data_IF_163861841401
#
_entry.id   IF_163861841401
#
_cell.length_a   1.000
_cell.length_b   1.000
_cell.length_c   1.000
_cell.angle_alpha   90.00
_cell.angle_beta   90.00
_cell.angle_gamma   90.00
#
_symmetry.space_group_name_H-M   'P 1'
#
loop_
_entity.id
_entity.type
_entity.pdbx_description
1 polymer ?
#
# COMPACT_ATOMS: atom_id res chain seq x y z
N UNK A 1 -3.17 -11.01 -29.81
CA UNK A 1 -3.12 -12.28 -29.30
C UNK A 1 -4.58 -12.44 -28.47
N UNK A 2 -5.07 -13.51 -28.48
CA UNK A 2 -6.17 -14.25 -28.32
C UNK A 2 -6.39 -15.09 -27.39
N UNK A 3 -6.90 -15.43 -26.09
CA UNK A 3 -6.95 -15.54 -25.03
C UNK A 3 -7.53 -17.10 -25.53
N UNK A 4 -6.83 -17.94 -24.55
CA UNK A 4 -7.59 -19.39 -24.86
C UNK A 4 -8.87 -19.49 -23.85
N UNK A 5 -10.11 -20.02 -24.16
CA UNK A 5 -11.23 -19.77 -23.57
C UNK A 5 -11.36 -21.43 -21.91
N UNK A 6 -10.27 -22.23 -22.91
CA UNK A 6 -10.17 -22.92 -21.26
C UNK A 6 -10.00 -22.29 -20.21
N UNK A 7 -8.95 -21.25 -19.88
CA UNK A 7 -8.91 -20.45 -18.49
C UNK A 7 -10.12 -20.04 -18.22
N UNK A 8 -11.04 -19.23 -19.12
CA UNK A 8 -11.97 -19.18 -18.56
C UNK A 8 -13.00 -19.49 -17.79
N UNK A 9 -12.86 -20.84 -18.59
CA UNK A 9 -13.96 -21.75 -17.99
C UNK A 9 -13.51 -22.48 -16.91
N UNK A 10 -12.56 -22.43 -16.73
CA UNK A 10 -12.06 -22.91 -14.72
C UNK A 10 -12.39 -21.87 -13.99
N UNK A 11 -11.96 -20.33 -14.35
CA UNK A 11 -12.52 -19.59 -13.45
C UNK A 11 -14.40 -19.19 -13.34
N UNK A 12 -15.03 -19.90 -14.09
CA UNK A 12 -16.42 -19.67 -14.63
C UNK A 12 -16.99 -20.51 -13.67
N UNK A 13 -16.31 -22.03 -13.36
CA UNK A 13 -16.56 -22.64 -13.00
C UNK A 13 -16.01 -23.04 -11.21
N UNK A 14 -15.66 -22.25 -10.64
CA UNK A 14 -14.48 -21.56 -9.53
C UNK A 14 -15.96 -20.30 -9.10
N UNK A 15 -16.44 -19.92 -9.76
CA UNK A 15 -17.09 -19.01 -9.68
C UNK A 15 -18.46 -19.02 -9.54
N UNK A 16 -19.13 -20.38 -10.02
CA UNK A 16 -20.33 -20.89 -9.81
C UNK A 16 -20.17 -21.48 -8.55
N UNK A 17 -19.15 -22.15 -8.10
CA UNK A 17 -18.95 -22.82 -6.60
C UNK A 17 -18.52 -21.67 -6.04
N UNK A 18 -18.89 -20.54 -6.06
CA UNK A 18 -18.51 -19.72 -4.86
C UNK A 18 -17.12 -19.80 -3.94
N UNK A 19 -15.97 -20.28 -5.25
CA UNK A 19 -14.55 -20.73 -4.74
C UNK A 19 -13.59 -19.77 -5.46
N UNK A 20 -14.35 -18.73 -6.27
CA UNK A 20 -12.89 -17.33 -6.25
C UNK A 20 -12.33 -16.89 -5.37
N UNK A 21 -10.68 -17.36 -5.86
CA UNK A 21 -9.83 -17.06 -4.60
C UNK A 21 -9.80 -15.62 -4.19
N UNK A 22 -10.12 -15.08 -3.11
CA UNK A 22 -9.77 -13.99 -2.60
C UNK A 22 -8.33 -13.79 -2.33
N UNK A 23 -8.49 -12.05 -2.47
CA UNK A 23 -6.99 -11.90 -1.72
C UNK A 23 -6.22 -11.88 -0.59
N UNK A 24 -5.17 -11.56 -0.24
CA UNK A 24 -5.17 -12.12 1.18
C UNK A 24 -5.61 -10.99 2.29
N UNK A 25 -5.90 -11.21 3.50
CA UNK A 25 -6.40 -10.32 4.45
C UNK A 25 -5.22 -10.38 5.60
N UNK A 26 -5.42 -9.14 6.59
CA UNK A 26 -4.73 -9.06 7.69
C UNK A 26 -5.02 -9.44 8.96
N UNK A 27 -6.32 -9.99 8.61
CA UNK A 27 -6.97 -10.52 10.07
C UNK A 27 -7.92 -9.44 10.75
N UNK A 28 -7.85 -7.94 10.16
CA UNK A 28 -8.75 -7.23 10.47
C UNK A 28 -10.11 -6.89 10.13
N UNK A 29 -10.48 -5.89 10.12
CA UNK A 29 -11.65 -5.02 9.64
C UNK A 29 -11.44 -4.47 7.90
N UNK A 30 -10.39 -3.78 7.74
CA UNK A 30 -10.08 -3.44 7.00
C UNK A 30 -9.86 -4.78 5.41
N UNK A 31 -10.07 -6.23 5.48
CA UNK A 31 -10.28 -7.29 4.59
C UNK A 31 -11.45 -7.06 4.32
N UNK A 32 -12.61 -6.57 4.82
CA UNK A 32 -13.40 -5.86 4.09
C UNK A 32 -13.64 -4.90 3.00
N UNK A 33 -12.69 -4.46 3.00
CA UNK A 33 -12.52 -3.12 2.20
C UNK A 33 -11.43 -3.31 0.90
N UNK A 34 -10.39 -3.52 1.84
CA UNK A 34 -8.87 -4.20 0.70
C UNK A 34 -8.28 -5.37 1.40
N UNK A 35 -7.94 -6.01 0.45
CA UNK A 35 -7.09 -7.25 0.34
C UNK A 35 -5.83 -7.11 -0.46
N UNK A 36 -5.05 -7.90 -0.52
CA UNK A 36 -3.89 -8.17 -1.31
C UNK A 36 -4.09 -8.67 -2.48
N UNK A 37 -3.85 -8.20 -3.75
CA UNK A 37 -3.76 -9.05 -4.96
C UNK A 37 -3.15 -8.92 -5.71
N UNK A 38 -2.29 -10.12 -5.88
CA UNK A 38 -0.88 -10.32 -6.77
C UNK A 38 -1.60 -9.80 -8.03
N UNK A 39 -0.24 -8.51 -8.52
CA UNK A 39 -0.27 -8.11 -9.73
C UNK A 39 -0.92 -6.51 -9.96
N UNK A 40 -1.67 -6.63 -8.74
CA UNK A 40 -2.04 -5.14 -8.64
C UNK A 40 -1.86 -4.09 -8.90
N UNK A 41 -2.11 -2.88 -9.44
CA UNK A 41 -1.50 -1.58 -9.27
C UNK A 41 -2.71 -0.65 -8.55
N UNK A 42 -2.03 0.14 -7.21
CA UNK A 42 -2.45 0.66 -6.25
C UNK A 42 -1.89 1.87 -6.02
N UNK A 43 -2.58 2.91 -5.77
CA UNK A 43 -2.77 4.41 -5.06
C UNK A 43 -2.91 4.65 -3.95
N UNK A 44 -1.46 5.01 -3.31
CA UNK A 44 -1.76 5.78 -1.90
C UNK A 44 -1.85 7.01 -2.04
N UNK A 45 -3.19 7.83 -2.00
CA UNK A 45 -3.10 9.37 -1.93
C UNK A 45 -3.13 10.03 -0.41
N UNK A 46 -2.24 11.22 -0.40
CA UNK A 46 -2.71 11.59 1.06
C UNK A 46 -1.67 12.54 0.59
N UNK A 47 -2.31 13.83 1.85
CA UNK A 47 -1.43 15.32 2.08
C UNK A 47 -0.17 14.83 2.98
N UNK A 48 0.77 15.97 2.80
CA UNK A 48 2.27 15.39 3.11
C UNK A 48 2.04 15.26 4.83
N UNK A 49 3.24 14.39 5.35
CA UNK A 49 2.68 14.43 6.56
C UNK A 49 1.76 13.22 7.71
N UNK A 50 0.72 12.85 6.43
CA UNK A 50 -0.18 12.20 6.99
C UNK A 50 -0.25 10.55 7.32
N UNK A 51 1.44 10.03 7.25
CA UNK A 51 1.67 8.68 7.37
C UNK A 51 1.50 7.93 6.02
N UNK A 52 1.74 8.13 5.31
CA UNK A 52 1.51 7.25 4.67
C UNK A 52 2.48 6.29 4.00
N UNK A 53 3.60 6.10 4.03
CA UNK A 53 5.08 5.40 4.26
C UNK A 53 5.12 4.61 5.39
N UNK A 54 4.52 5.22 6.29
CA UNK A 54 4.25 4.78 7.81
C UNK A 54 3.50 3.34 7.67
N UNK A 55 2.06 3.99 7.18
CA UNK A 55 0.62 2.67 7.20
C UNK A 55 1.15 1.40 5.91
N UNK A 56 2.02 1.98 5.15
CA UNK A 56 2.17 0.87 3.72
C UNK A 56 3.18 0.11 4.36
N UNK A 57 4.26 0.27 5.26
CA UNK A 57 5.16 -0.13 5.81
C UNK A 57 4.90 -1.15 6.66
N UNK A 58 3.30 -0.61 7.29
CA UNK A 58 2.87 -1.30 8.22
C UNK A 58 2.07 -2.60 8.14
N UNK A 59 1.50 -2.00 6.86
CA UNK A 59 0.40 -3.23 5.63
C UNK A 59 1.17 -4.15 5.44
N UNK A 60 2.74 -3.74 4.61
CA UNK A 60 3.84 -4.81 3.88
C UNK A 60 4.42 -5.81 5.56
N UNK A 61 4.44 -4.91 6.63
CA UNK A 61 4.96 -6.19 7.54
C UNK A 61 3.77 -7.38 8.26
N UNK A 62 2.67 -6.59 7.60
CA UNK A 62 1.73 -7.31 8.34
C UNK A 62 1.33 -8.69 7.04
N UNK A 63 1.63 -8.47 5.96
CA UNK A 63 1.26 -9.42 4.88
C UNK A 63 2.56 -10.05 5.03
N UNK A 64 3.89 -9.75 5.21
CA UNK A 64 5.34 -10.74 5.66
C UNK A 64 4.57 -11.28 6.78
N UNK A 65 4.50 -11.17 7.81
CA UNK A 65 4.29 -12.04 9.00
C UNK A 65 3.11 -12.63 9.06
N UNK A 66 1.58 -12.78 8.35
CA UNK A 66 0.84 -13.61 8.34
C UNK A 66 1.27 -14.72 6.93
N UNK A 67 1.73 -13.66 5.82
CA UNK A 67 1.77 -14.47 4.81
C UNK A 67 3.26 -15.11 4.18
N UNK A 68 4.04 -14.34 4.32
CA UNK A 68 5.63 -14.78 4.32
C UNK A 68 6.06 -13.71 3.41
N UNK A 69 5.32 -12.38 2.70
CA UNK A 69 5.24 -11.86 1.83
C UNK A 69 6.41 -11.11 1.66
N UNK A 70 6.97 -10.87 0.29
CA UNK A 70 8.55 -10.11 0.47
C UNK A 70 8.19 -8.40 -0.39
N UNK A 71 8.86 -8.07 0.06
CA UNK A 71 8.33 -6.43 -0.44
C UNK A 71 9.75 -5.72 -0.85
N UNK A 72 9.90 -4.83 -1.89
CA UNK A 72 10.79 -4.10 -2.33
C UNK A 72 10.71 -2.43 -2.09
N UNK A 73 11.57 -1.73 -1.45
CA UNK A 73 10.85 -0.50 -1.37
C UNK A 73 11.24 0.80 -1.66
N UNK A 74 11.55 1.42 -2.80
CA UNK A 74 11.91 2.63 -3.24
C UNK A 74 11.31 4.02 -2.38
N UNK A 75 11.59 4.77 -1.98
CA UNK A 75 11.07 5.78 -1.06
C UNK A 75 12.12 6.86 -0.77
N UNK A 76 12.26 7.69 -1.75
CA UNK A 76 13.10 8.90 -2.19
C UNK A 76 13.48 9.86 -1.23
N UNK A 77 12.27 10.20 -0.29
CA UNK A 77 12.18 11.30 0.48
C UNK A 77 12.69 10.99 2.15
N UNK A 78 12.72 9.26 1.94
CA UNK A 78 13.33 8.83 3.70
C UNK A 78 14.69 8.43 3.25
N UNK A 79 15.36 7.93 4.56
CA UNK A 79 16.19 7.55 4.88
C UNK A 79 15.97 5.81 5.20
N UNK A 80 16.68 5.03 4.33
CA UNK A 80 17.07 3.40 4.20
C UNK A 80 17.27 3.25 5.94
N UNK A 81 17.43 3.74 7.04
CA UNK A 81 18.05 3.20 8.41
C UNK A 81 16.98 3.85 9.19
N UNK A 82 16.18 4.91 8.62
CA UNK A 82 14.96 5.42 9.49
C UNK A 82 13.15 4.54 8.90
N UNK A 83 13.48 4.14 7.73
CA UNK A 83 12.72 3.18 7.59
C UNK A 83 12.55 1.83 7.82
N UNK A 84 13.61 1.20 8.15
CA UNK A 84 14.29 -0.16 8.97
C UNK A 84 14.12 -0.17 10.25
N UNK A 85 14.37 1.19 10.93
CA UNK A 85 14.05 1.46 12.49
C UNK A 85 12.64 1.39 12.17
N UNK A 86 11.70 2.13 11.76
CA UNK A 86 10.60 1.83 11.52
C UNK A 86 9.79 0.82 11.44
N UNK A 87 10.42 -0.31 10.74
CA UNK A 87 9.92 -1.34 10.60
C UNK A 87 10.14 -2.31 11.99
N UNK A 88 11.57 -2.20 12.45
CA UNK A 88 11.97 -2.72 13.29
C UNK A 88 11.05 -2.82 14.96
N UNK A 89 10.65 -1.21 15.01
CA UNK A 89 9.98 -0.66 16.09
C UNK A 89 8.62 -0.98 16.41
N UNK A 90 7.98 -1.49 14.81
CA UNK A 90 6.51 -2.21 14.10
C UNK A 90 6.70 -3.25 14.77
N UNK A 91 7.24 -4.37 14.42
CA UNK A 91 7.35 -5.77 14.37
C UNK A 91 7.56 -6.17 15.91
N UNK A 92 8.27 -5.32 16.53
CA UNK A 92 8.85 -5.75 18.48
C UNK A 92 8.18 -4.81 18.66
N UNK A 93 6.54 -4.35 18.35
CA UNK A 93 5.83 -3.65 18.67
C UNK A 93 6.22 -2.76 20.29
N UNK A 94 7.14 -1.95 20.12
CA UNK A 94 8.38 -1.02 21.17
C UNK A 94 9.20 -0.71 20.25
N UNK A 95 9.87 1.02 20.80
CA UNK A 95 11.13 1.23 19.96
C UNK A 95 12.02 0.56 20.09
N UNK A 96 13.00 0.59 19.43
CA UNK A 96 14.66 0.26 19.75
C UNK A 96 15.09 0.61 20.92
N UNK A 97 14.84 1.53 21.33
CA UNK A 97 15.57 1.91 22.63
C UNK A 97 15.59 1.36 23.57
N UNK A 98 14.23 0.45 23.51
CA UNK A 98 13.54 -0.10 24.72
C UNK A 98 13.42 -2.13 24.22
N UNK A 99 14.20 -2.32 23.25
CA UNK A 99 14.55 -3.34 22.99
C UNK A 99 15.89 -4.38 23.76
N UNK A 100 15.68 -5.63 23.91
CA UNK A 100 17.11 -6.53 24.30
C UNK A 100 17.83 -6.26 22.57
N UNK A 101 19.07 -6.45 23.33
CA UNK A 101 20.33 -7.11 22.08
C UNK A 101 19.04 -8.34 21.26
N UNK A 102 18.92 -9.03 21.93
CA UNK A 102 18.45 -10.98 21.55
C UNK A 102 17.12 -10.25 20.63
N UNK A 103 15.89 -9.47 21.37
CA UNK A 103 15.40 -8.77 20.53
C UNK A 103 15.70 -8.21 19.07
N UNK A 104 16.45 -7.39 19.13
CA UNK A 104 16.55 -6.69 17.95
C UNK A 104 17.50 -7.77 17.31
N UNK A 105 18.13 -8.47 17.32
CA UNK A 105 18.46 -9.21 16.23
C UNK A 105 17.52 -10.29 15.83
N UNK A 106 16.77 -10.91 16.80
CA UNK A 106 15.29 -11.37 16.29
C UNK A 106 14.26 -10.31 15.34
N UNK A 107 14.55 -9.36 15.30
CA UNK A 107 13.45 -8.39 14.31
C UNK A 107 14.12 -7.75 13.71
N UNK A 108 15.62 -7.69 12.99
CA UNK A 108 15.86 -7.47 12.15
C UNK A 108 16.32 -8.14 11.27
N UNK A 109 16.53 -9.70 11.88
CA UNK A 109 16.64 -10.96 10.82
C UNK A 109 15.46 -10.89 10.15
N UNK A 110 14.19 -10.91 11.04
CA UNK A 110 12.95 -11.31 10.23
C UNK A 110 12.83 -9.76 9.28
N UNK A 111 13.05 -8.60 9.27
CA UNK A 111 13.04 -7.34 8.71
C UNK A 111 13.69 -7.73 7.34
N UNK A 112 15.05 -8.21 7.26
CA UNK A 112 16.21 -8.44 6.78
C UNK A 112 15.95 -9.84 5.57
N UNK A 113 14.67 -10.63 5.93
CA UNK A 113 14.33 -11.83 5.34
C UNK A 113 13.26 -11.30 4.34
N UNK A 114 12.52 -9.92 4.81
CA UNK A 114 11.46 -9.84 4.50
C UNK A 114 11.41 -8.40 3.05
N UNK A 115 12.19 -7.66 3.50
CA UNK A 115 12.61 -6.26 3.43
C UNK A 115 13.48 -6.04 2.46
N UNK A 116 13.55 -5.40 1.11
CA UNK A 116 14.80 -4.95 0.70
C UNK A 116 14.76 -3.59 0.39
N UNK A 117 15.70 -2.83 -0.16
CA UNK A 117 15.51 -1.28 -0.34
C UNK A 117 16.46 -1.03 -1.01
N UNK A 118 15.77 0.05 -2.32
CA UNK A 118 16.40 0.54 -3.49
C UNK A 118 17.13 1.60 -2.75
N UNK A 119 18.51 2.18 -3.28
CA UNK A 119 18.94 3.33 -2.39
C UNK A 119 18.71 4.47 -3.49
N UNK A 120 18.60 5.53 -2.99
CA UNK A 120 17.40 6.83 -3.80
C UNK A 120 19.15 8.08 -4.03
N UNK A 121 20.13 7.39 -4.12
CA UNK A 121 21.45 7.96 -4.85
C UNK A 121 21.25 8.56 -6.18
N UNK A 122 20.65 7.67 -6.80
CA UNK A 122 20.23 8.21 -7.84
C UNK A 122 18.80 8.36 -8.59
N UNK A 123 18.60 9.29 -9.27
CA UNK A 123 17.35 9.67 -10.04
C UNK A 123 16.86 8.69 -10.78
N UNK A 124 15.68 8.39 -11.44
CA UNK A 124 15.45 6.76 -11.99
C UNK A 124 14.49 7.77 -13.11
N UNK A 125 14.49 7.23 -14.62
CA UNK A 125 13.39 6.91 -15.22
C UNK A 125 12.67 5.75 -15.32
N UNK A 126 11.36 5.70 -15.03
CA UNK A 126 10.00 4.56 -14.59
C UNK A 126 11.07 3.54 -15.66
N UNK A 127 11.00 3.56 -17.04
CA UNK A 127 11.29 2.42 -17.98
C UNK A 127 12.73 1.89 -17.33
N UNK A 128 14.03 2.68 -16.45
CA UNK A 128 15.03 2.60 -16.33
C UNK A 128 14.82 1.43 -15.19
N UNK A 129 14.11 2.15 -14.18
CA UNK A 129 13.94 1.70 -12.78
C UNK A 129 13.42 0.13 -13.19
N UNK A 130 12.13 -0.20 -13.87
CA UNK A 130 11.60 -1.41 -14.18
C UNK A 130 12.61 -2.40 -14.73
N UNK A 131 13.43 -1.80 -15.39
CA UNK A 131 14.59 -2.84 -15.98
C UNK A 131 15.34 -3.75 -15.22
N UNK A 132 15.99 -2.23 -13.60
CA UNK A 132 16.49 -2.75 -13.28
C UNK A 132 16.70 -3.88 -11.98
N UNK A 133 14.80 -3.44 -11.65
CA UNK A 133 14.56 -4.47 -10.74
C UNK A 133 14.06 -5.73 -11.40
N UNK A 134 14.26 -5.78 -12.45
CA UNK A 134 13.94 -7.12 -13.19
C UNK A 134 15.13 -7.75 -13.58
N UNK A 135 16.27 -7.44 -13.52
CA UNK A 135 17.62 -7.86 -13.16
C UNK A 135 18.05 -8.34 -12.04
N UNK A 136 17.43 -8.04 -10.91
CA UNK A 136 17.51 -8.54 -9.37
C UNK A 136 17.04 -9.97 -9.45
N UNK A 137 18.15 -10.77 -9.24
CA UNK A 137 17.66 -12.11 -9.11
C UNK A 137 17.27 -12.64 -7.94
N UNK A 138 15.78 -11.55 -7.72
CA UNK A 138 15.11 -11.96 -6.17
C UNK A 138 13.72 -11.81 -6.87
N UNK A 139 12.53 -12.34 -5.98
CA UNK A 139 11.23 -12.24 -6.83
C UNK A 139 10.46 -11.28 -5.10
N UNK A 140 9.83 -10.44 -6.00
CA UNK A 140 9.03 -9.54 -4.76
C UNK A 140 7.75 -9.72 -5.06
N UNK A 141 6.69 -10.30 -3.98
CA UNK A 141 5.15 -9.78 -4.33
C UNK A 141 4.97 -8.19 -4.69
N UNK A 142 5.63 -7.42 -3.64
CA UNK A 142 5.56 -6.37 -4.08
C UNK A 142 6.37 -5.08 -3.67
N UNK A 143 5.95 -3.62 -4.71
CA UNK A 143 7.07 -2.96 -5.06
C UNK A 143 6.36 -1.86 -4.15
N UNK A 144 7.04 -0.84 -3.25
CA UNK A 144 6.50 0.31 -3.09
C UNK A 144 7.16 1.59 -3.60
N UNK A 145 6.44 2.32 -4.11
CA UNK A 145 7.44 4.01 -4.76
C UNK A 145 6.64 4.88 -3.94
N UNK A 146 7.82 5.69 -3.51
CA UNK A 146 7.10 6.77 -2.65
C UNK A 146 8.04 7.57 -2.61
N UNK A 147 7.91 9.36 -3.30
CA UNK A 147 6.70 9.37 -4.09
C UNK A 147 6.84 9.01 -5.38
N UNK A 148 5.95 8.76 -6.34
CA UNK A 148 6.07 8.88 -7.72
C UNK A 148 6.95 9.94 -8.66
N UNK A 149 6.27 10.86 -7.94
CA UNK A 149 7.42 12.15 -8.38
C UNK A 149 8.91 12.18 -8.11
N UNK A 150 9.71 11.92 -7.16
CA UNK A 150 11.02 11.03 -7.12
C UNK A 150 11.38 10.32 -8.81
N UNK A 151 10.31 10.36 -9.82
CA UNK A 151 10.35 9.72 -11.31
C UNK A 151 11.39 10.83 -11.89
N UNK A 152 12.40 10.88 -12.81
CA UNK A 152 12.89 11.77 -13.44
C UNK A 152 11.39 11.44 -15.16
N UNK A 153 11.36 13.02 -15.47
CA UNK A 153 10.22 12.90 -16.43
C UNK A 153 11.20 13.57 -17.85
N UNK A 154 11.10 12.81 -18.68
CA UNK A 154 11.83 12.55 -19.94
C UNK A 154 11.61 14.01 -20.35
N UNK A 155 12.78 14.56 -21.20
CA UNK A 155 12.34 16.10 -21.56
C UNK A 155 11.76 16.28 -23.10
N UNK A 156 11.07 17.24 -22.95
CA UNK A 156 10.08 17.40 -23.73
C UNK A 156 8.26 16.84 -23.98
N UNK A 157 8.30 15.91 -23.08
CA UNK A 157 7.05 15.44 -22.84
C UNK A 157 6.14 16.14 -21.82
N UNK A 158 4.57 16.42 -22.35
CA UNK A 158 3.97 16.93 -21.21
C UNK A 158 3.57 16.14 -20.14
N UNK A 159 3.67 16.72 -19.34
CA UNK A 159 3.67 15.79 -17.91
C UNK A 159 2.36 15.43 -17.56
N UNK A 160 0.75 15.63 -18.45
CA UNK A 160 -0.30 15.05 -18.13
C UNK A 160 0.34 13.45 -19.35
N UNK A 161 0.69 13.79 -20.45
CA UNK A 161 0.98 12.05 -20.94
C UNK A 161 2.03 11.70 -20.26
N UNK A 162 3.19 11.94 -19.74
CA UNK A 162 4.10 11.19 -18.82
C UNK A 162 3.35 10.40 -17.89
N UNK A 163 2.62 11.09 -17.28
CA UNK A 163 2.02 10.45 -16.27
C UNK A 163 1.05 9.47 -16.45
N UNK A 164 -0.05 9.42 -17.41
CA UNK A 164 -0.52 8.40 -18.27
C UNK A 164 0.15 7.28 -18.64
N UNK A 165 1.65 7.65 -19.56
CA UNK A 165 2.31 6.33 -19.51
C UNK A 165 2.68 5.63 -18.81
N UNK A 166 3.28 6.42 -17.27
CA UNK A 166 4.29 6.04 -16.16
C UNK A 166 2.81 5.32 -15.85
N UNK A 167 1.75 5.49 -15.77
CA UNK A 167 0.34 4.74 -14.73
C UNK A 167 0.06 3.16 -15.79
N UNK A 168 0.59 3.37 -17.14
CA UNK A 168 -0.05 2.30 -17.75
C UNK A 168 1.31 1.84 -17.68
N UNK A 169 2.64 2.21 -17.56
CA UNK A 169 3.56 0.94 -17.51
C UNK A 169 3.56 -0.40 -16.16
N UNK A 170 3.46 1.18 -15.11
CA UNK A 170 3.50 0.16 -13.92
C UNK A 170 2.48 -0.80 -14.04
N UNK A 171 1.13 -0.38 -14.09
CA UNK A 171 -0.01 -0.98 -14.34
C UNK A 171 0.30 -3.08 -15.11
N UNK A 172 0.99 -2.54 -16.46
CA UNK A 172 1.64 -3.44 -16.86
C UNK A 172 1.91 -4.70 -16.74
N UNK A 173 3.19 -3.80 -16.01
CA UNK A 173 4.21 -4.57 -15.08
C UNK A 173 3.99 -5.67 -13.94
N UNK A 174 2.79 -4.74 -13.13
CA UNK A 174 2.52 -5.07 -12.04
C UNK A 174 1.82 -6.70 -12.80
N UNK A 175 0.90 -6.60 -13.82
CA UNK A 175 0.30 -7.53 -14.02
C UNK A 175 1.02 -8.79 -14.50
N UNK A 176 2.23 -8.59 -15.53
CA UNK A 176 3.29 -9.32 -16.10
C UNK A 176 3.92 -10.14 -15.06
N UNK A 177 4.62 -9.24 -14.40
CA UNK A 177 5.79 -9.95 -13.03
C UNK A 177 4.65 -10.60 -11.81
N UNK A 178 3.59 -10.85 -12.30
CA UNK A 178 2.70 -11.00 -11.05
C UNK A 178 3.34 -9.97 -9.40
N UNK A 179 3.78 -9.00 -9.41
CA UNK A 179 4.26 -8.36 -8.50
C UNK A 179 3.75 -7.29 -7.95
N UNK A 180 2.71 -7.14 -7.15
CA UNK A 180 1.69 -5.83 -6.78
C UNK A 180 3.05 -4.48 -6.56
N UNK A 181 1.59 -3.14 -7.33
CA UNK A 181 2.81 -2.51 -7.52
C UNK A 181 1.91 -1.04 -6.39
N UNK A 182 2.75 -0.58 -5.20
CA UNK A 182 1.94 0.63 -4.07
C UNK A 182 2.55 1.84 -4.84
N UNK A 183 2.29 2.97 -5.19
CA UNK A 183 2.37 4.13 -5.68
C UNK A 183 1.81 4.93 -4.21
N UNK A 184 2.92 5.98 -3.88
CA UNK A 184 2.40 6.56 -2.79
C UNK A 184 2.69 8.12 -3.56
N UNK A 185 1.25 9.24 -3.93
CA UNK A 185 1.22 10.20 -3.94
C UNK A 185 0.44 11.59 -2.91
N UNK A 186 1.18 12.48 -3.39
CA UNK A 186 0.58 13.78 -2.77
C UNK A 186 -0.76 13.94 -3.25
N UNK A 187 -1.54 14.55 -2.70
CA UNK A 187 -2.45 15.58 -2.71
C UNK A 187 -1.70 16.83 -3.46
N UNK A 188 -2.67 17.54 -4.30
CA UNK A 188 -2.67 18.96 -5.15
C UNK A 188 -2.59 20.04 -3.85
N UNK A 189 -1.87 21.52 -3.53
CA UNK A 189 -1.56 22.29 -2.58
C UNK A 189 -3.37 22.64 -2.59
N UNK A 190 -4.07 22.99 -3.91
CA UNK A 190 -5.44 23.32 -3.72
C UNK A 190 -6.39 22.00 -2.87
N UNK A 191 -5.93 21.19 -2.34
CA UNK A 191 -6.48 20.08 -1.42
C UNK A 191 -6.68 20.47 -0.28
N UNK A 192 -5.65 20.88 0.14
CA UNK A 192 -5.00 21.61 1.68
C UNK A 192 -6.40 22.58 1.73
N UNK A 193 -6.36 23.69 0.75
CA UNK A 193 -7.75 24.78 0.75
C UNK A 193 -9.45 23.97 1.11
N UNK A 194 -9.79 22.77 1.14
CA UNK A 194 -10.94 22.38 1.07
C UNK A 194 -10.69 21.82 2.27
N UNK A 195 -11.40 22.45 3.42
CA UNK A 195 -12.20 22.41 4.93
C UNK A 195 -13.02 21.57 4.81
N UNK A 196 -13.59 21.26 6.24
CA UNK A 196 -14.62 20.77 6.74
C UNK A 196 -15.51 22.17 7.21
N UNK A 197 -17.07 21.85 6.29
CA UNK A 197 -18.07 23.27 7.03
C UNK A 197 -17.87 23.33 8.64
N UNK A 198 -18.62 24.26 8.88
CA UNK A 198 -19.37 25.01 10.14
C UNK A 198 -20.25 23.87 10.53
N UNK A 199 -20.13 23.69 11.72
CA UNK A 199 -20.98 22.23 12.34
C UNK A 199 -20.56 20.91 12.05
N UNK A 200 -19.56 20.63 11.15
CA UNK A 200 -18.79 19.86 11.20
C UNK A 200 -17.61 19.27 12.21
N UNK A 201 -17.54 18.09 13.19
CA UNK A 201 -16.96 17.30 14.00
C UNK A 201 -15.36 17.87 13.63
N UNK A 202 -14.68 17.81 12.26
CA UNK A 202 -13.83 18.07 11.90
C UNK A 202 -13.55 19.91 11.35
N UNK A 203 -14.35 20.85 11.68
CA UNK A 203 -14.53 21.83 11.26
C UNK A 203 -13.61 22.90 11.15
N UNK A 204 -12.82 22.85 10.06
CA UNK A 204 -11.67 24.08 9.34
C UNK A 204 -10.25 23.17 9.29
N UNK A 205 -10.65 21.57 9.56
CA UNK A 205 -9.50 21.03 9.53
C UNK A 205 -9.83 20.59 7.50
N UNK A 206 -8.46 20.18 7.03
CA UNK A 206 -8.73 19.41 5.74
C UNK A 206 -9.50 18.78 5.42
N UNK A 207 -10.27 18.26 4.46
CA UNK A 207 -10.92 17.21 3.79
C UNK A 207 -9.77 15.89 3.48
N UNK A 208 -10.26 15.33 3.65
CA UNK A 208 -9.78 13.67 3.29
C UNK A 208 -9.57 13.93 1.68
N UNK A 209 -8.56 14.13 0.38
CA UNK A 209 -8.86 14.74 -0.39
C UNK A 209 -9.48 12.74 -2.03
N UNK A 210 -9.38 13.63 -2.78
CA UNK A 210 -10.40 12.49 -3.79
C UNK A 210 -9.37 12.27 -4.63
N UNK A 211 -9.45 11.56 -5.60
CA UNK A 211 -8.90 11.16 -6.66
C UNK A 211 -8.51 12.33 -7.97
N UNK A 212 -9.49 13.37 -7.69
CA UNK A 212 -9.50 14.49 -8.59
C UNK A 212 -8.19 15.15 -7.72
N UNK A 213 -7.92 15.23 -6.60
CA UNK A 213 -6.76 15.85 -5.91
C UNK A 213 -5.80 15.59 -6.27
N UNK A 214 -5.64 14.24 -6.91
CA UNK A 214 -4.20 13.86 -6.62
C UNK A 214 -3.61 14.38 -7.37
N UNK A 215 -1.64 14.79 -7.30
CA UNK A 215 -1.37 15.64 -8.45
C UNK A 215 -1.21 14.71 -9.64
N UNK A 216 -1.49 15.95 -10.56
CA UNK A 216 -1.52 14.71 -11.94
C UNK A 216 -2.92 15.01 -12.24
N UNK A 217 -3.35 14.75 -11.27
CA UNK A 217 -5.39 14.96 -11.37
C UNK A 217 -6.20 13.03 -11.92
N UNK A 218 -6.96 13.53 -12.17
CA UNK A 218 -7.93 12.10 -12.02
C UNK A 218 -7.37 10.84 -12.67
N UNK A 219 -6.41 10.72 -14.05
CA UNK A 219 -5.68 10.09 -14.09
C UNK A 219 -5.35 8.33 -13.63
N UNK A 220 -5.15 8.67 -11.98
CA UNK A 220 -4.43 7.76 -11.47
C UNK A 220 -5.41 7.17 -11.23
N UNK A 221 -6.56 7.52 -10.72
CA UNK A 221 -7.80 6.95 -10.35
C UNK A 221 -7.79 5.76 -11.29
N UNK A 222 -8.17 6.88 -12.61
CA UNK A 222 -8.57 5.91 -13.55
C UNK A 222 -8.08 5.00 -13.90
N UNK A 223 -6.54 4.51 -13.94
CA UNK A 223 -5.58 3.84 -14.20
C UNK A 223 -5.22 2.44 -13.26
N UNK A 224 -5.70 3.12 -12.08
CA UNK A 224 -4.97 1.77 -10.93
C UNK A 224 -6.53 0.91 -11.24
N UNK A 225 -6.25 -0.31 -10.56
CA UNK A 225 -6.62 -0.97 -10.02
C UNK A 225 -7.63 -0.74 -8.40
N UNK A 226 -6.26 -0.31 -7.10
CA UNK A 226 -7.33 0.31 -6.27
C UNK A 226 -7.05 1.87 -6.04
N UNK A 227 -7.33 2.43 -5.38
CA UNK A 227 -7.17 3.58 -5.08
C UNK A 227 -7.31 3.92 -3.59
N UNK A 228 -6.86 3.77 -3.00
CA UNK A 228 -6.88 4.22 -1.49
C UNK A 228 -6.09 5.79 -0.37
N UNK A 229 -7.11 6.47 -0.16
CA UNK A 229 -6.56 7.55 0.66
C UNK A 229 -6.91 7.89 1.86
N UNK A 230 -5.05 7.98 2.29
CA UNK A 230 -5.01 7.94 3.77
C UNK A 230 -4.79 9.87 4.39
N UNK A 231 -5.70 9.71 5.60
CA UNK A 231 -5.83 10.88 6.03
C UNK A 231 -5.60 11.05 7.53
N UNK A 232 -5.31 11.86 7.84
CA UNK A 232 -4.75 12.49 9.39
C UNK A 232 -5.53 13.64 9.73
N UNK A 233 -5.71 13.94 11.00
CA UNK A 233 -6.12 15.34 11.45
C UNK A 233 -5.45 15.19 12.69
N UNK A 234 -3.76 15.68 11.72
CA UNK A 234 -2.60 15.93 12.42
C UNK A 234 -2.48 17.10 13.16
N UNK A 235 -3.48 18.21 13.01
CA UNK A 235 -3.67 19.27 14.06
C UNK A 235 -4.70 19.59 14.91
N UNK A 236 -5.61 17.56 15.07
CA UNK A 236 -6.21 17.74 16.28
C UNK A 236 -6.02 17.38 17.53
N UNK A 237 -6.05 17.52 18.86
CA UNK A 237 -5.79 17.11 20.09
C UNK A 237 -6.36 15.65 20.06
N UNK A 238 -7.51 15.75 19.55
CA UNK A 238 -8.52 14.28 20.02
C UNK A 238 -8.47 13.42 18.83
N UNK A 239 -7.62 13.31 17.65
CA UNK A 239 -7.86 12.60 16.81
C UNK A 239 -6.27 12.53 16.11
N UNK A 240 -5.56 13.41 16.66
CA UNK A 240 -3.82 13.06 15.76
C UNK A 240 -3.60 12.00 15.89
N UNK A 241 -3.95 11.17 16.99
CA UNK A 241 -3.09 9.62 16.70
C UNK A 241 -4.22 8.47 15.80
N UNK A 242 -5.35 8.76 15.35
CA UNK A 242 -6.08 7.99 14.12
C UNK A 242 -5.81 8.49 12.76
N UNK A 243 -5.70 7.31 11.81
CA UNK A 243 -5.42 7.29 10.73
C UNK A 243 -6.47 6.61 9.92
N UNK A 244 -6.94 7.36 8.74
CA UNK A 244 -8.23 7.26 8.39
C UNK A 244 -8.11 6.84 6.65
N UNK A 245 -8.48 5.50 6.38
CA UNK A 245 -8.59 5.25 5.13
C UNK A 245 -9.89 4.84 4.96
N UNK A 246 -9.44 6.08 3.63
CA UNK A 246 -10.89 6.06 2.56
C UNK A 246 -10.50 4.89 1.36
N UNK A 247 -11.24 4.01 1.18
CA UNK A 247 -10.75 3.14 -0.05
C UNK A 247 -12.71 3.44 -1.45
N UNK A 248 -11.53 4.12 -1.75
CA UNK A 248 -12.19 4.98 -3.15
C UNK A 248 -12.38 4.27 -4.34
N UNK A 249 -11.48 3.37 -4.51
CA UNK A 249 -12.04 2.32 -5.47
C UNK A 249 -11.72 1.08 -4.98
N UNK A 250 -11.84 -0.08 -5.91
CA UNK A 250 -11.68 -1.57 -5.73
C UNK A 250 -12.02 -2.20 -7.07
N UNK A 251 -11.07 -2.63 -7.78
CA UNK A 251 -11.45 -3.35 -8.98
C UNK A 251 -11.23 -4.91 -8.30
N UNK A 252 -12.17 -5.66 -9.02
CA UNK A 252 -12.56 -7.14 -8.28
C UNK A 252 -12.95 -6.83 -6.83
N UNK A 253 -13.76 -6.77 -6.77
CA UNK A 253 -14.35 -6.57 -5.47
C UNK A 253 -15.46 -7.42 -4.80
N UNK A 254 -15.08 -8.53 -5.74
CA UNK A 254 -15.45 -10.08 -5.17
C UNK A 254 -13.79 -10.81 -4.58
N UNK A 255 -12.95 -10.31 -4.83
CA UNK A 255 -11.24 -10.20 -4.55
C UNK A 255 -10.88 -9.81 -3.05
N UNK A 256 -11.06 -8.30 -3.86
CA UNK A 256 -10.37 -7.22 -3.57
C UNK A 256 -11.13 -6.52 -1.95
N UNK A 257 -12.01 -6.66 -1.84
CA UNK A 257 -13.22 -6.30 -0.51
C UNK A 257 -14.32 -5.23 -1.82
N UNK A 258 -14.54 -4.00 -0.90
CA UNK A 258 -15.25 -3.09 -1.29
C UNK A 258 -14.91 -1.46 -0.87
N UNK A 259 -15.35 -0.74 -1.55
CA UNK A 259 -15.16 0.55 -1.56
C UNK A 259 -15.57 1.16 0.02
N UNK A 260 -15.04 2.16 0.72
CA UNK A 260 -15.69 2.59 1.88
C UNK A 260 -16.74 3.82 1.78
N UNK A 261 -17.76 3.60 2.42
CA UNK A 261 -18.33 4.87 2.70
C UNK A 261 -17.88 6.57 2.94
N UNK A 262 -18.41 6.98 2.59
CA UNK A 262 -17.13 8.82 2.95
C UNK A 262 -17.52 9.05 4.05
N UNK A 263 -19.02 8.64 4.85
CA UNK A 263 -18.80 9.51 6.52
C UNK A 263 -18.51 7.53 7.37
N UNK A 264 -17.98 6.86 6.55
CA UNK A 264 -17.45 5.08 7.60
C UNK A 264 -15.92 5.01 6.62
N UNK A 265 -14.78 5.73 6.86
CA UNK A 265 -13.54 5.29 6.32
C UNK A 265 -12.96 3.86 7.80
N UNK A 266 -12.24 3.27 6.89
CA UNK A 266 -11.24 2.51 8.00
C UNK A 266 -10.79 2.83 8.65
N UNK A 267 -10.97 3.10 10.25
CA UNK A 267 -10.08 3.86 11.02
C UNK A 267 -9.03 2.60 11.52
N UNK A 268 -7.78 3.46 12.14
CA UNK A 268 -6.75 2.93 12.36
C UNK A 268 -6.58 3.47 13.31
N UNK A 269 -5.95 3.15 14.58
CA UNK A 269 -5.07 4.09 15.82
C UNK A 269 -3.86 3.92 15.98
N UNK A 270 -3.15 4.60 16.02
CA UNK A 270 -1.30 4.56 16.69
C UNK A 270 -1.03 4.57 18.27
N UNK A 271 -1.06 3.35 18.32
CA UNK A 271 -0.99 3.15 19.86
C UNK A 271 0.94 3.15 20.41
N UNK A 272 1.14 3.78 21.15
CA UNK A 272 2.73 4.28 21.33
C UNK A 272 3.96 4.79 20.57
N UNK A 273 2.98 4.79 19.40
CA UNK A 273 3.61 5.02 18.00
C UNK A 273 4.21 4.08 17.66
N UNK A 274 4.09 2.28 17.44
CA UNK A 274 4.31 1.28 17.54
C UNK A 274 3.59 0.08 17.06
N UNK A 275 2.22 0.62 16.85
CA UNK A 275 1.42 -1.06 16.67
C UNK A 275 0.03 0.16 15.89
N UNK A 276 -0.36 -0.15 15.13
CA UNK A 276 -1.67 0.39 14.16
C UNK A 276 -2.73 -0.33 14.87
N UNK A 277 -3.58 -0.50 15.46
CA UNK A 277 -4.97 -0.66 15.75
C UNK A 277 -5.87 -0.82 14.64
N UNK A 278 -6.98 -1.47 14.45
CA UNK A 278 -7.83 -1.65 14.06
C UNK A 278 -9.30 -2.39 14.38
N UNK A 279 -10.45 -1.52 14.73
CA UNK A 279 -11.18 -2.47 15.59
C UNK A 279 -10.93 -2.70 16.82
N UNK A 280 -9.59 -2.44 17.38
CA UNK A 280 -9.28 -2.78 18.84
C UNK A 280 -8.01 -4.11 18.28
N UNK A 281 -7.32 -4.43 16.94
CA UNK A 281 -6.75 -5.94 16.73
C UNK A 281 -5.33 -5.39 16.09
N UNK A 282 -4.01 -5.87 16.60
CA UNK A 282 -3.28 -5.58 15.87
C UNK A 282 -2.76 -6.83 15.09
N UNK A 283 -2.90 -6.70 13.91
CA UNK A 283 -2.42 -7.65 13.02
C UNK A 283 -0.98 -8.23 13.11
N UNK A 284 -0.04 -7.61 13.47
CA UNK A 284 1.23 -8.03 13.82
C UNK A 284 1.20 -8.97 15.01
N UNK A 285 0.45 -9.26 16.00
CA UNK A 285 0.45 -10.26 17.48
C UNK A 285 -0.92 -11.93 17.34
N UNK A 286 -1.43 -11.38 15.80
CA UNK A 286 -2.31 -12.64 15.40
C UNK A 286 -0.81 -14.08 15.21
N UNK A 287 -1.72 -14.80 15.51
CA UNK A 287 -0.35 -15.95 14.86
C UNK A 287 -0.89 -15.93 13.24
N UNK A 288 0.12 -16.87 12.53
CA UNK A 288 -0.13 -17.09 11.25
C UNK A 288 -1.40 -18.09 11.02
N UNK A 289 -1.96 -17.75 9.85
CA UNK A 289 -2.94 -18.70 9.70
C UNK A 289 -2.39 -19.71 8.34
N UNK A 290 -2.33 -20.51 9.53
CA UNK A 290 -1.86 -21.89 8.70
C UNK A 290 -2.86 -22.39 7.49
N UNK A 291 -4.63 -22.58 8.16
CA UNK A 291 -5.02 -22.93 6.86
C UNK A 291 -5.06 -22.52 5.42
N UNK A 292 -4.71 -21.40 4.99
CA UNK A 292 -4.18 -21.02 3.17
C UNK A 292 -3.06 -21.35 3.24
N UNK A 293 -1.78 -21.80 3.33
CA UNK A 293 -0.68 -22.30 3.14
C UNK A 293 -1.38 -23.82 2.84
N UNK A 294 -1.98 -24.85 3.20
CA UNK A 294 -2.42 -25.82 2.66
C UNK A 294 -2.76 -25.22 1.44
N UNK A 295 -3.51 -24.81 1.38
CA UNK A 295 -4.41 -24.36 -0.16
C UNK A 295 -3.28 -23.50 -1.76
N UNK A 296 -2.04 -22.95 -1.11
CA UNK A 296 -0.99 -22.76 -1.80
C UNK A 296 -0.35 -23.87 -2.59
N UNK A 297 -0.22 -24.38 -1.79
CA UNK A 297 0.78 -25.79 -2.15
C UNK A 297 0.19 -26.87 -3.02
N UNK A 298 -1.22 -26.75 -3.05
CA UNK A 298 -1.59 -27.91 -4.27
C UNK A 298 -1.96 -26.98 -5.68
N UNK A 299 -1.35 -26.04 -5.46
CA UNK A 299 -1.48 -25.25 -7.35
C UNK A 299 -0.48 -25.02 -7.97
N UNK A 300 0.63 -25.35 -7.56
CA UNK A 300 2.00 -24.98 -8.27
C UNK A 300 2.51 -26.07 -9.16
#
# INVERSE_FOLDING_TARGET
>A
MIINHRENDEFLEQARQDRVPQGLGINNNLDNNLRFKVGSFNIILGHANVGKTYWVLWYFLALSKIHGKKHLIYAAENSVNGLKRNLIDLYGNKKIKDMTPEELEINKTFIEAHFDFIDHKRIWGVTEFMKNIQAIDKKYDSIMIDPINAFQRPRGVNAHENDYETASKLRLYAKHFKTSIYVCMHASTEALRKVHPTKHAFEGLPIPPSGADAEGGGKWINRCDDFITIHRYTQSEMCWMNTYLHIKKVKETETGGAPTFITSPVEFRLDRGVAFMCGGVNSLEQAPDNSLNDLANENF
#
